data_IF_661527717574
#
_entry.id   IF_661527717574
#
_cell.length_a   1.000
_cell.length_b   1.000
_cell.length_c   1.000
_cell.angle_alpha   90.00
_cell.angle_beta   90.00
_cell.angle_gamma   90.00
#
_symmetry.space_group_name_H-M   'P 1'
#
loop_
_entity.id
_entity.type
_entity.pdbx_description
1 polymer ?
#
# COMPACT_ATOMS: atom_id res chain seq x y z
N UNK A 1 -11.90 -9.25 19.89
CA UNK A 1 -11.12 -7.94 20.51
C UNK A 1 -10.61 -7.31 19.07
N UNK A 2 -9.20 -8.10 18.63
CA UNK A 2 -8.37 -7.17 17.68
C UNK A 2 -8.86 -7.05 16.54
N UNK A 3 -9.96 -7.47 15.95
CA UNK A 3 -10.46 -6.49 14.56
C UNK A 3 -11.23 -5.92 15.35
N UNK A 4 -11.79 -5.54 16.23
CA UNK A 4 -12.45 -4.37 16.85
C UNK A 4 -11.62 -2.61 16.61
N UNK A 5 -10.21 -3.17 17.75
CA UNK A 5 -9.44 -2.29 17.21
C UNK A 5 -8.71 -1.58 15.93
N UNK A 6 -8.76 -2.58 15.29
CA UNK A 6 -8.13 -2.32 13.72
C UNK A 6 -9.43 -1.74 13.40
N UNK A 7 -10.57 -1.71 13.41
CA UNK A 7 -11.86 -1.09 12.84
C UNK A 7 -11.94 0.70 13.22
N UNK A 8 -11.44 0.40 14.25
CA UNK A 8 -11.33 2.01 15.12
C UNK A 8 -10.31 3.00 15.09
N UNK A 9 -8.87 1.99 14.56
CA UNK A 9 -7.86 2.72 14.03
C UNK A 9 -8.16 3.32 12.46
N UNK A 10 -8.58 2.63 11.70
CA UNK A 10 -8.72 2.90 10.28
C UNK A 10 -9.91 3.90 10.65
N UNK A 11 -10.54 3.83 11.03
CA UNK A 11 -11.83 5.31 10.96
C UNK A 11 -11.47 6.21 11.34
N UNK A 12 -10.68 6.29 12.62
CA UNK A 12 -9.64 7.39 13.33
C UNK A 12 -8.88 8.23 12.24
N UNK A 13 -8.33 7.03 11.39
CA UNK A 13 -7.21 7.51 10.49
C UNK A 13 -7.68 8.22 8.96
N UNK A 14 -9.09 7.57 8.67
CA UNK A 14 -9.48 8.02 7.47
C UNK A 14 -9.83 9.10 7.33
N UNK A 15 -10.91 10.11 8.07
CA UNK A 15 -10.61 11.22 8.00
C UNK A 15 -9.63 12.12 8.79
N UNK A 16 -8.27 11.75 8.46
CA UNK A 16 -6.98 12.86 8.39
C UNK A 16 -6.69 12.92 6.54
N UNK A 17 -5.81 14.04 7.21
CA UNK A 17 -4.91 14.11 5.44
C UNK A 17 -3.69 13.11 5.36
N UNK A 18 -2.87 12.80 4.33
CA UNK A 18 -1.97 11.87 4.25
C UNK A 18 -0.72 12.18 5.79
N UNK A 19 -0.47 13.39 5.71
CA UNK A 19 0.39 13.90 6.87
C UNK A 19 0.26 13.70 8.04
N UNK A 20 -1.19 14.05 8.57
CA UNK A 20 -1.34 13.44 9.35
C UNK A 20 -1.80 12.28 10.08
N UNK A 21 -1.81 11.34 9.27
CA UNK A 21 -1.83 9.67 8.82
C UNK A 21 -0.92 9.13 9.02
N UNK A 22 0.35 9.94 8.83
CA UNK A 22 1.87 9.73 8.72
C UNK A 22 2.16 10.16 10.51
N UNK A 23 1.74 11.19 11.09
CA UNK A 23 2.16 11.18 12.14
C UNK A 23 1.65 10.81 12.95
N UNK A 24 0.13 10.05 13.13
CA UNK A 24 -0.21 9.16 13.91
C UNK A 24 -0.06 7.61 13.68
N UNK A 25 0.24 7.15 12.80
CA UNK A 25 0.71 6.47 12.38
C UNK A 25 2.35 6.15 13.03
N UNK A 26 3.12 6.71 13.44
CA UNK A 26 4.29 7.54 13.65
C UNK A 26 4.87 7.46 15.25
N UNK A 27 3.60 8.13 16.11
CA UNK A 27 3.02 8.05 17.71
C UNK A 27 2.73 6.76 17.70
N UNK A 28 1.78 6.02 17.05
CA UNK A 28 1.37 4.56 16.88
C UNK A 28 2.86 3.80 17.28
N UNK A 29 3.94 3.77 16.07
CA UNK A 29 5.03 2.98 16.08
C UNK A 29 6.09 3.16 17.45
N UNK A 30 5.87 4.66 18.15
CA UNK A 30 6.84 5.01 18.95
C UNK A 30 6.25 4.65 20.12
N UNK A 31 5.41 4.51 20.37
CA UNK A 31 4.82 4.26 21.73
C UNK A 31 4.14 2.28 21.86
N UNK A 32 4.36 2.07 20.85
CA UNK A 32 4.67 0.52 20.76
C UNK A 32 5.83 -0.21 21.15
N UNK A 33 7.18 1.20 20.59
CA UNK A 33 8.65 0.70 20.65
C UNK A 33 8.64 0.91 22.23
N UNK A 34 8.10 2.11 23.19
CA UNK A 34 8.17 2.44 24.08
C UNK A 34 7.82 1.22 25.20
N UNK A 35 6.47 0.88 24.76
CA UNK A 35 6.03 -0.35 25.99
C UNK A 35 7.24 -1.45 25.46
N UNK A 36 7.73 -2.46 24.55
CA UNK A 36 8.51 -3.36 24.40
C UNK A 36 9.82 -3.37 25.11
N UNK A 37 10.58 -1.91 24.76
CA UNK A 37 11.92 -1.26 25.78
C UNK A 37 11.35 -1.08 27.17
N UNK A 38 10.27 -1.09 27.33
CA UNK A 38 9.90 -0.84 29.06
C UNK A 38 10.44 1.35 29.09
N UNK A 39 10.38 1.63 28.07
CA UNK A 39 10.71 3.30 27.98
C UNK A 39 9.73 4.04 28.60
N UNK A 40 9.96 4.98 29.30
CA UNK A 40 8.54 5.46 30.59
C UNK A 40 7.07 6.78 29.55
N UNK A 41 8.10 6.61 28.34
CA UNK A 41 7.28 7.54 27.29
C UNK A 41 7.65 7.42 25.76
N UNK A 42 6.91 7.20 24.55
CA UNK A 42 7.26 7.07 23.05
C UNK A 42 8.55 8.67 22.98
N UNK A 43 8.42 9.56 23.60
CA UNK A 43 9.04 10.56 23.04
C UNK A 43 10.31 10.01 23.83
N UNK A 44 11.01 9.24 24.38
CA UNK A 44 12.29 8.75 24.56
C UNK A 44 12.64 7.57 23.64
N UNK A 45 11.89 7.52 22.35
CA UNK A 45 12.27 6.52 21.23
C UNK A 45 11.98 7.99 20.32
N UNK A 46 13.53 8.15 19.21
CA UNK A 46 13.80 8.74 18.02
C UNK A 46 13.17 8.26 17.32
N UNK A 47 12.12 9.38 16.16
CA UNK A 47 11.67 8.50 15.03
C UNK A 47 12.93 7.94 13.81
N UNK A 48 13.91 8.87 13.99
CA UNK A 48 14.98 8.57 12.87
C UNK A 48 16.34 7.75 13.37
N UNK A 49 16.25 7.12 14.77
CA UNK A 49 16.71 6.09 15.28
C UNK A 49 16.64 4.64 14.87
N UNK A 50 18.20 3.98 14.95
CA UNK A 50 18.08 2.47 14.30
C UNK A 50 17.60 1.66 15.43
N UNK A 51 16.44 0.66 15.50
CA UNK A 51 16.12 -0.02 16.69
C UNK A 51 17.21 -0.30 16.98
N UNK A 52 18.31 -1.24 16.42
CA UNK A 52 19.20 -1.86 17.40
C UNK A 52 20.19 -1.05 17.93
N UNK A 53 20.56 0.22 17.72
CA UNK A 53 21.21 1.32 18.72
C UNK A 53 20.29 1.67 19.58
N UNK A 54 18.73 1.23 19.74
CA UNK A 54 17.98 1.60 20.51
C UNK A 54 17.55 0.58 22.03
N UNK A 55 18.47 -0.45 21.00
CA UNK A 55 18.46 -2.23 22.23
C UNK A 55 17.68 -3.13 21.78
N UNK A 56 16.80 -2.59 20.76
CA UNK A 56 15.54 -3.86 19.67
C UNK A 56 16.53 -4.96 19.81
N UNK A 57 16.31 -6.18 20.38
CA UNK A 57 17.00 -7.67 19.96
C UNK A 57 15.80 -8.07 18.72
N UNK A 58 16.31 -9.22 18.46
CA UNK A 58 15.71 -10.09 17.91
C UNK A 58 14.64 -10.98 18.39
N UNK A 59 14.82 -10.73 19.83
CA UNK A 59 13.06 -11.08 20.32
C UNK A 59 12.15 -9.99 20.39
N UNK A 60 12.79 -8.49 20.96
CA UNK A 60 12.08 -7.55 20.63
C UNK A 60 11.45 -7.12 19.83
N UNK A 61 12.11 -7.85 18.47
CA UNK A 61 11.67 -7.13 16.86
C UNK A 61 10.40 -8.05 16.69
N UNK A 62 10.12 -9.16 17.64
CA UNK A 62 9.16 -10.48 17.15
C UNK A 62 8.19 -9.74 18.00
N UNK A 63 8.09 -9.52 19.10
CA UNK A 63 7.15 -8.82 20.00
C UNK A 63 6.44 -7.30 19.29
N UNK A 64 7.42 -6.58 18.93
CA UNK A 64 7.10 -4.91 18.53
C UNK A 64 6.20 -5.46 16.87
N UNK A 65 6.72 -6.74 16.62
CA UNK A 65 5.97 -7.39 15.06
C UNK A 65 4.48 -7.61 15.58
N UNK A 66 4.43 -8.54 16.45
CA UNK A 66 3.56 -8.89 17.01
C UNK A 66 2.18 -7.95 17.26
N UNK A 67 2.60 -6.54 18.07
CA UNK A 67 2.29 -6.15 18.77
C UNK A 67 1.35 -5.22 17.67
N UNK A 68 2.23 -4.49 16.94
CA UNK A 68 2.11 -3.81 15.75
C UNK A 68 0.90 -4.36 14.84
N UNK A 69 1.06 -6.05 14.55
CA UNK A 69 0.30 -6.62 13.80
C UNK A 69 -1.25 -6.79 14.42
N UNK A 70 -1.29 -6.78 15.70
CA UNK A 70 -2.17 -7.06 16.56
C UNK A 70 -3.22 -5.91 16.85
N UNK A 71 -2.32 -4.42 16.65
CA UNK A 71 -3.28 -3.30 16.26
C UNK A 71 -3.54 -2.35 14.96
N UNK A 72 -2.62 -3.07 14.07
CA UNK A 72 -3.24 -2.52 12.36
C UNK A 72 -4.06 -3.93 11.83
N UNK A 73 -4.15 -4.82 12.35
CA UNK A 73 -4.56 -6.30 12.06
C UNK A 73 -3.71 -6.48 10.55
N UNK A 74 -2.69 -6.00 10.58
CA UNK A 74 -1.55 -6.19 9.22
C UNK A 74 -1.07 -7.63 9.53
N UNK A 75 -0.30 -9.00 8.54
CA UNK A 75 0.72 -9.55 8.83
C UNK A 75 2.07 -8.88 8.32
N UNK A 76 2.24 -8.69 9.30
CA UNK A 76 3.92 -8.10 9.55
C UNK A 76 4.57 -9.11 9.36
N UNK A 77 6.11 -8.74 8.48
CA UNK A 77 6.82 -9.94 8.41
C UNK A 77 7.67 -9.85 9.52
N UNK A 78 8.65 -11.42 9.80
CA UNK A 78 9.28 -11.86 10.86
C UNK A 78 10.90 -10.60 10.87
N UNK A 79 10.42 -10.11 9.37
CA UNK A 79 12.35 -9.72 8.99
C UNK A 79 11.84 -7.65 9.42
N UNK A 80 10.30 -7.56 9.31
CA UNK A 80 10.67 -5.95 9.82
C UNK A 80 11.05 -5.22 10.69
N UNK A 81 11.57 -5.20 11.29
CA UNK A 81 12.52 -4.32 12.28
C UNK A 81 14.32 -4.34 11.17
N UNK A 82 14.65 -5.42 10.70
CA UNK A 82 15.35 -5.83 9.43
C UNK A 82 15.80 -4.59 8.32
N UNK A 83 14.35 -5.05 7.86
CA UNK A 83 14.03 -4.12 6.46
C UNK A 83 13.80 -2.83 6.39
N UNK A 84 12.97 -2.29 8.09
CA UNK A 84 12.90 -1.00 8.20
C UNK A 84 13.51 -0.70 9.45
N UNK A 85 14.61 -0.17 9.42
CA UNK A 85 15.00 -0.13 10.52
C UNK A 85 14.99 0.98 11.63
N UNK A 86 14.33 1.25 11.55
CA UNK A 86 13.74 3.03 12.22
C UNK A 86 12.16 3.07 12.29
N UNK A 87 11.71 3.70 13.26
CA UNK A 87 10.67 3.91 13.66
C UNK A 87 9.34 4.43 12.95
N UNK A 88 10.24 5.60 11.90
CA UNK A 88 9.96 6.22 10.55
C UNK A 88 9.68 5.44 9.67
N UNK A 89 10.50 4.54 9.66
CA UNK A 89 10.12 3.46 8.06
C UNK A 89 9.21 2.49 8.34
N UNK A 90 8.93 1.86 9.74
CA UNK A 90 7.85 1.22 9.65
C UNK A 90 6.41 1.89 9.66
N UNK A 91 6.37 3.02 10.11
CA UNK A 91 5.47 4.21 10.13
C UNK A 91 4.95 4.25 8.83
N UNK A 92 5.65 4.25 7.59
CA UNK A 92 5.50 4.96 6.32
C UNK A 92 4.94 3.39 6.13
N UNK A 93 5.75 2.79 6.08
CA UNK A 93 4.89 0.35 5.44
C UNK A 93 3.96 0.90 6.16
N UNK A 94 3.14 0.96 7.10
CA UNK A 94 1.78 0.84 7.16
C UNK A 94 1.09 1.94 7.27
N UNK A 95 1.23 2.85 6.97
CA UNK A 95 0.28 4.13 5.79
C UNK A 95 -0.04 3.33 4.34
N UNK A 96 1.43 2.96 3.81
CA UNK A 96 0.90 2.16 2.35
C UNK A 96 0.56 0.58 2.33
N UNK A 97 0.49 0.19 3.64
CA UNK A 97 -0.69 -1.04 3.80
C UNK A 97 -2.15 -0.69 4.10
N UNK A 98 -2.06 0.45 5.03
CA UNK A 98 -3.49 0.76 5.45
C UNK A 98 -4.10 1.53 4.22
N UNK A 99 -3.86 2.39 3.52
CA UNK A 99 -3.93 2.85 2.72
C UNK A 99 -3.88 3.42 1.45
N UNK A 100 -2.56 2.77 1.17
CA UNK A 100 -2.47 2.47 -0.34
C UNK A 100 -2.61 1.66 -0.73
N UNK A 101 -3.48 0.54 -0.93
CA UNK A 101 -4.44 -0.36 -1.51
C UNK A 101 -5.11 0.38 -2.65
N UNK A 102 -5.52 1.37 -3.01
CA UNK A 102 -5.90 2.27 -3.81
C UNK A 102 -4.97 2.49 -4.99
N UNK A 103 -3.60 2.14 -4.56
CA UNK A 103 -2.65 2.64 -5.32
C UNK A 103 -1.38 1.27 -5.69
N UNK A 104 -2.14 -0.39 -5.90
CA UNK A 104 -1.74 -1.51 -5.30
C UNK A 104 0.05 -1.20 -6.77
N UNK A 105 0.95 -1.10 -6.79
CA UNK A 105 1.87 -1.13 -7.70
C UNK A 105 3.23 -2.05 -6.67
N UNK A 106 3.48 -3.01 -7.16
CA UNK A 106 4.65 -3.59 -6.37
C UNK A 106 5.63 -3.08 -5.63
N UNK A 107 6.48 -3.53 -4.24
CA UNK A 107 7.12 -2.20 -3.51
C UNK A 107 8.44 -1.75 -4.45
N UNK A 108 8.29 -0.86 -4.68
CA UNK A 108 9.46 -0.24 -5.33
C UNK A 108 10.73 -0.36 -3.93
N UNK A 109 11.81 -1.27 -4.73
CA UNK A 109 13.67 -1.14 -3.96
C UNK A 109 13.46 -0.05 -3.59
N UNK A 110 14.40 0.21 -2.68
CA UNK A 110 14.76 1.64 -2.03
C UNK A 110 15.45 2.72 -3.20
N UNK A 111 16.25 2.01 -4.06
CA UNK A 111 16.36 2.75 -5.23
C UNK A 111 15.94 3.25 -6.04
N UNK A 112 14.60 2.72 -6.51
CA UNK A 112 13.80 2.97 -7.26
C UNK A 112 12.69 3.87 -6.62
N UNK A 113 12.51 4.02 -5.19
CA UNK A 113 11.80 5.03 -4.23
C UNK A 113 13.55 6.36 -4.58
N UNK A 114 14.50 6.15 -4.90
CA UNK A 114 15.49 7.46 -4.79
C UNK A 114 15.52 8.04 -6.35
N UNK A 115 15.24 7.19 -7.16
CA UNK A 115 15.16 7.41 -8.26
C UNK A 115 13.82 8.12 -8.79
N UNK A 116 12.94 7.71 -8.36
CA UNK A 116 11.59 7.98 -8.63
C UNK A 116 11.48 9.98 -7.87
N UNK A 117 11.90 10.07 -6.88
CA UNK A 117 12.20 11.29 -6.37
C UNK A 117 13.06 11.79 -7.01
N UNK A 118 14.00 11.68 -7.75
CA UNK A 118 15.02 12.19 -8.56
C UNK A 118 14.32 12.60 -10.11
N UNK A 119 13.83 11.49 -10.35
CA UNK A 119 12.66 12.15 -11.40
C UNK A 119 11.60 12.99 -11.46
N UNK A 120 11.64 13.65 -10.04
CA UNK A 120 10.13 14.18 -9.90
C UNK A 120 10.57 16.02 -10.28
N UNK A 121 12.19 15.84 -9.75
CA UNK A 121 12.62 17.11 -9.74
C UNK A 121 13.24 17.77 -10.70
N UNK A 122 13.55 16.35 -11.40
CA UNK A 122 13.82 16.59 -13.23
C UNK A 122 13.26 17.07 -14.19
N UNK A 123 13.88 17.97 -15.26
CA UNK A 123 12.64 18.55 -16.37
C UNK A 123 12.99 18.14 -17.43
N UNK A 124 11.76 17.87 -18.05
CA UNK A 124 11.62 17.24 -19.19
C UNK A 124 12.99 17.52 -20.59
N UNK A 125 13.36 19.08 -20.38
CA UNK A 125 14.10 19.24 -21.18
C UNK A 125 15.96 18.88 -20.71
N UNK A 126 15.80 18.36 -19.18
CA UNK A 126 17.20 17.54 -19.01
C UNK A 126 16.99 16.11 -19.17
N UNK A 127 15.89 15.28 -19.08
CA UNK A 127 15.61 14.06 -19.72
C UNK A 127 16.21 14.16 -21.61
N UNK A 128 15.37 14.76 -22.33
CA UNK A 128 15.62 15.33 -23.56
C UNK A 128 17.74 15.53 -23.89
N UNK A 129 17.90 16.03 -23.11
CA UNK A 129 19.39 16.52 -23.32
C UNK A 129 20.38 15.40 -22.98
N UNK A 130 19.91 14.55 -22.01
CA UNK A 130 20.55 13.11 -21.41
C UNK A 130 20.38 12.04 -22.72
N UNK A 131 19.52 12.21 -23.28
CA UNK A 131 19.01 11.49 -24.20
C UNK A 131 18.25 9.95 -23.43
N UNK A 132 17.88 10.22 -22.58
CA UNK A 132 17.13 9.26 -21.72
C UNK A 132 15.45 9.04 -22.46
N UNK A 133 15.22 9.90 -23.00
CA UNK A 133 13.77 9.97 -23.39
C UNK A 133 13.30 9.03 -24.34
N UNK A 134 14.18 8.79 -24.87
CA UNK A 134 13.65 7.94 -26.03
C UNK A 134 13.73 6.56 -25.45
N UNK A 135 14.63 6.15 -24.48
CA UNK A 135 14.63 4.60 -23.53
C UNK A 135 12.90 4.72 -23.15
N UNK A 136 12.89 5.86 -22.09
CA UNK A 136 11.77 5.58 -21.20
C UNK A 136 10.31 5.53 -22.66
N UNK A 137 10.48 6.30 -23.25
CA UNK A 137 9.43 5.62 -24.17
C UNK A 137 9.55 4.39 -24.38
N UNK A 138 10.08 4.23 -25.26
CA UNK A 138 10.26 2.70 -25.80
C UNK A 138 10.38 1.34 -24.21
N UNK A 139 10.60 2.27 -23.10
CA UNK A 139 10.35 1.24 -22.19
C UNK A 139 8.71 1.25 -21.82
N UNK A 140 8.09 2.68 -21.97
CA UNK A 140 6.38 2.57 -21.89
C UNK A 140 5.90 1.92 -22.69
N UNK A 141 6.53 1.74 -24.32
CA UNK A 141 5.86 0.62 -25.36
C UNK A 141 5.70 -0.71 -24.66
N UNK A 142 6.91 -1.02 -24.19
CA UNK A 142 7.15 -2.50 -23.69
C UNK A 142 6.23 -2.97 -22.61
N UNK A 143 5.84 -1.82 -21.66
CA UNK A 143 5.31 -2.20 -20.35
C UNK A 143 3.84 -2.18 -20.85
N UNK A 144 3.45 -1.40 -22.11
CA UNK A 144 2.25 -1.01 -22.30
C UNK A 144 1.63 -2.09 -23.37
N UNK A 145 1.96 -3.47 -22.71
CA UNK A 145 1.46 -4.48 -23.91
C UNK A 145 -0.12 -4.94 -23.42
N UNK A 146 -1.38 -3.78 -23.55
CA UNK A 146 -2.32 -4.15 -24.34
C UNK A 146 -2.64 -3.25 -24.88
N UNK A 147 -2.33 -3.27 -26.84
CA UNK A 147 -3.59 -2.53 -27.49
C UNK A 147 -4.67 -2.60 -26.98
N UNK A 148 -5.43 -1.89 -26.79
CA UNK A 148 -7.08 -1.90 -27.11
C UNK A 148 -7.81 -2.03 -28.11
N UNK A 149 -7.55 -3.18 -28.83
CA UNK A 149 -8.05 -3.41 -30.07
C UNK A 149 -9.56 -2.97 -30.56
N UNK A 150 -9.79 -1.74 -30.50
CA UNK A 150 -10.86 -1.57 -31.55
C UNK A 150 -11.41 -2.19 -32.53
N UNK A 151 -11.50 -3.28 -32.77
CA UNK A 151 -12.80 -3.30 -33.56
C UNK A 151 -13.83 -4.58 -34.12
N UNK A 152 -15.24 -4.72 -34.32
CA UNK A 152 -15.83 -5.78 -35.02
C UNK A 152 -15.44 -7.48 -35.22
N UNK A 153 -16.47 -8.08 -34.46
CA UNK A 153 -17.46 -8.71 -35.19
C UNK A 153 -18.81 -9.47 -34.55
N UNK A 154 -19.66 -8.71 -34.56
CA UNK A 154 -20.61 -10.07 -34.67
C UNK A 154 -21.36 -11.28 -33.47
N UNK A 155 -22.27 -10.97 -32.94
CA UNK A 155 -23.13 -12.06 -32.25
C UNK A 155 -23.54 -11.89 -30.59
N UNK A 156 -24.81 -12.04 -30.86
CA UNK A 156 -25.65 -12.55 -30.18
C UNK A 156 -25.47 -12.37 -28.37
N UNK A 157 -27.20 -11.66 -27.78
CA UNK A 157 -27.01 -10.95 -26.57
C UNK A 157 -27.22 -11.99 -25.60
N UNK A 158 -26.25 -11.72 -24.28
CA UNK A 158 -26.53 -12.26 -22.99
C UNK A 158 -27.35 -12.64 -22.36
N UNK A 159 -28.54 -13.52 -22.76
CA UNK A 159 -29.65 -14.15 -21.85
C UNK A 159 -29.21 -14.05 -20.56
N UNK A 160 -28.04 -14.14 -19.75
CA UNK A 160 -27.49 -14.71 -18.44
C UNK A 160 -28.52 -13.86 -17.05
N UNK A 161 -28.80 -12.81 -17.50
CA UNK A 161 -30.24 -12.18 -16.77
C UNK A 161 -31.13 -11.67 -16.84
N UNK A 162 -31.65 -12.94 -17.65
CA UNK A 162 -33.03 -12.76 -17.21
C UNK A 162 -33.94 -13.79 -16.44
N UNK A 163 -34.79 -12.93 -15.46
CA UNK A 163 -35.46 -13.74 -14.30
C UNK A 163 -36.20 -14.77 -14.80
N UNK A 164 -37.08 -16.10 -14.06
CA UNK A 164 -37.46 -17.26 -14.52
C UNK A 164 -39.27 -16.73 -14.98
N UNK A 165 -39.72 -15.89 -14.55
CA UNK A 165 -40.67 -15.50 -15.18
C UNK A 165 -40.84 -14.78 -17.16
N UNK A 166 -39.79 -14.38 -16.76
CA UNK A 166 -39.04 -13.65 -18.66
C UNK A 166 -39.38 -14.83 -19.49
N UNK A 167 -38.56 -15.84 -19.14
CA UNK A 167 -38.57 -16.52 -20.17
C UNK A 167 -39.05 -17.66 -20.46
N UNK A 168 -40.10 -17.58 -19.60
CA UNK A 168 -41.38 -18.34 -19.93
C UNK A 168 -42.67 -17.49 -21.10
N UNK A 169 -42.44 -16.50 -21.18
CA UNK A 169 -43.17 -15.86 -21.65
C UNK A 169 -42.46 -15.55 -23.30
N UNK A 170 -41.28 -15.80 -23.80
CA UNK A 170 -40.79 -15.89 -24.58
C UNK A 170 -40.99 -16.94 -25.49
N UNK A 171 -40.99 -18.33 -24.46
CA UNK A 171 -41.35 -19.52 -25.10
C UNK A 171 -42.88 -19.92 -25.65
N UNK A 172 -43.86 -18.76 -25.23
CA UNK A 172 -44.99 -19.18 -25.43
C UNK A 172 -45.89 -18.23 -26.43
N UNK A 173 -44.85 -16.96 -26.69
CA UNK A 173 -45.03 -16.33 -27.39
C UNK A 173 -45.12 -15.82 -28.78
N UNK A 174 -44.85 -17.31 -29.78
CA UNK A 174 -44.46 -17.44 -30.87
C UNK A 174 -46.01 -18.01 -31.48
N UNK A 175 -46.35 -17.08 -32.19
CA UNK A 175 -47.99 -16.77 -32.66
C UNK A 175 -48.54 -17.84 -33.54
N UNK A 176 -49.47 -18.79 -33.48
CA UNK A 176 -50.68 -19.12 -34.64
C UNK A 176 -50.96 -20.51 -34.25
#
# INVERSE_FOLDING_TARGET
>A
DAGEITAALRARLAGLDDTERGTRLLELVRETTATVLRYPSAANVEPGRAFNEMGVDSLIAVELRNELGALTGLRLPATLVFDHPTPAAIARLLAGELFGAEAAGPALSADEAKVRGFLSTVTLSQLRAAGLMDILLRAADAQGGQPAESAVADGDGDVRSMDADELVRLVLGGES
#
